data_IF_569494354085
#
_entry.id   IF_569494354085
#
_cell.length_a   1.000
_cell.length_b   1.000
_cell.length_c   1.000
_cell.angle_alpha   90.00
_cell.angle_beta   90.00
_cell.angle_gamma   90.00
#
_symmetry.space_group_name_H-M   'P 1'
#
loop_
_entity.id
_entity.type
_entity.pdbx_description
1 polymer ?
#
# COMPACT_ATOMS: atom_id res chain seq x y z
N UNK A 1 5.92 -0.56 19.89
CA UNK A 1 5.65 0.99 20.30
C UNK A 1 4.83 0.94 21.68
N UNK A 2 4.45 1.73 22.17
CA UNK A 2 3.60 1.21 23.44
C UNK A 2 2.71 1.34 22.62
N UNK A 3 1.41 0.51 23.57
CA UNK A 3 -0.32 -0.17 23.00
C UNK A 3 -0.59 1.41 23.55
N UNK A 4 -0.08 1.93 24.68
CA UNK A 4 -1.50 2.92 25.21
C UNK A 4 -1.29 4.13 24.47
N UNK A 5 -0.30 4.29 23.63
CA UNK A 5 -0.18 4.92 22.37
C UNK A 5 -1.35 5.06 21.43
N UNK A 6 -1.82 4.24 21.29
CA UNK A 6 -2.76 4.14 19.91
C UNK A 6 -4.08 3.50 20.45
N UNK A 7 -4.41 3.03 22.13
CA UNK A 7 -5.43 2.67 22.52
C UNK A 7 -6.85 3.21 22.34
N UNK A 8 -7.17 4.54 22.31
CA UNK A 8 -8.05 5.62 21.87
C UNK A 8 -8.35 5.31 20.52
N UNK A 9 -7.44 5.69 19.29
CA UNK A 9 -7.78 5.98 18.41
C UNK A 9 -8.31 4.31 17.37
N UNK A 10 -7.49 3.70 18.32
CA UNK A 10 -7.82 2.03 17.38
C UNK A 10 -9.72 1.29 18.48
N UNK A 11 -9.62 1.82 19.05
CA UNK A 11 -10.71 2.16 20.03
C UNK A 11 -11.93 2.50 19.29
N UNK A 12 -11.77 3.44 18.58
CA UNK A 12 -12.64 4.37 18.10
C UNK A 12 -12.79 4.13 16.75
N UNK A 13 -12.13 3.11 16.41
CA UNK A 13 -11.98 2.39 14.93
C UNK A 13 -12.47 1.10 15.73
N UNK A 14 -13.29 0.45 16.72
CA UNK A 14 -13.79 -1.13 16.95
C UNK A 14 -12.73 -1.98 17.25
N UNK A 15 -11.21 -1.69 17.84
CA UNK A 15 -10.53 -2.64 18.60
C UNK A 15 -10.87 -2.77 19.76
N UNK A 16 -11.38 -4.11 20.35
CA UNK A 16 -11.79 -4.02 22.03
C UNK A 16 -10.48 -3.98 22.70
N UNK A 17 -9.10 -4.63 22.22
CA UNK A 17 -8.24 -4.85 22.93
C UNK A 17 -6.85 -4.82 22.02
N UNK A 18 -5.72 -4.19 22.60
CA UNK A 18 -4.31 -3.67 21.61
C UNK A 18 -3.32 -4.42 21.90
N UNK A 19 -3.16 -5.47 21.56
CA UNK A 19 -1.48 -6.02 22.00
C UNK A 19 -0.25 -5.62 21.83
N UNK A 20 0.34 -5.22 22.99
CA UNK A 20 1.43 -4.84 22.35
C UNK A 20 3.24 -5.61 22.61
N UNK A 21 3.97 -5.77 21.20
CA UNK A 21 5.29 -6.44 21.40
C UNK A 21 6.24 -5.88 22.15
N UNK A 22 6.10 -4.78 22.54
CA UNK A 22 6.99 -3.38 23.47
C UNK A 22 7.70 -2.72 22.23
N UNK A 23 9.39 -2.20 22.63
CA UNK A 23 9.90 -1.72 21.77
C UNK A 23 10.74 -2.82 21.08
N UNK A 24 10.14 -2.75 19.34
CA UNK A 24 11.39 -3.69 18.91
C UNK A 24 12.67 -2.62 17.86
N UNK A 25 12.83 -1.44 18.36
CA UNK A 25 13.88 -0.66 17.87
C UNK A 25 15.59 -1.30 17.25
N UNK A 26 15.59 -1.39 16.10
CA UNK A 26 16.96 -2.26 15.60
C UNK A 26 16.66 -3.23 15.15
N UNK A 27 15.51 -4.05 15.76
CA UNK A 27 15.44 -5.44 15.11
C UNK A 27 14.31 -5.50 13.91
N UNK A 28 14.33 -6.77 13.38
CA UNK A 28 13.22 -7.46 12.31
C UNK A 28 11.81 -7.08 12.72
N UNK A 29 11.32 -6.29 12.58
CA UNK A 29 9.74 -6.41 13.70
C UNK A 29 8.88 -7.81 13.11
N UNK A 30 9.10 -7.83 12.02
CA UNK A 30 8.34 -9.59 11.67
C UNK A 30 9.02 -10.61 11.97
N UNK A 31 9.94 -10.84 12.76
CA UNK A 31 10.39 -12.02 13.37
C UNK A 31 10.04 -12.19 14.65
N UNK A 32 10.21 -10.89 15.42
CA UNK A 32 9.72 -10.62 16.65
C UNK A 32 7.94 -10.59 16.99
N UNK A 33 7.01 -9.84 16.26
CA UNK A 33 5.61 -10.10 16.21
C UNK A 33 5.25 -11.29 15.42
N UNK A 34 5.85 -12.04 14.78
CA UNK A 34 5.11 -13.35 14.12
C UNK A 34 5.38 -14.55 16.12
N UNK A 35 6.75 -14.07 16.44
CA UNK A 35 7.01 -15.02 17.90
C UNK A 35 6.37 -14.74 18.70
N UNK A 36 6.16 -13.80 18.93
CA UNK A 36 5.14 -13.69 20.54
C UNK A 36 3.41 -13.48 19.81
N UNK A 37 3.06 -13.15 19.10
CA UNK A 37 2.06 -13.59 18.43
C UNK A 37 1.80 -15.81 18.69
N UNK A 38 2.84 -16.17 18.37
CA UNK A 38 2.30 -17.78 18.15
C UNK A 38 2.76 -18.03 19.58
N UNK A 39 3.91 -17.72 20.23
CA UNK A 39 4.15 -17.92 21.81
C UNK A 39 3.12 -17.78 22.86
N UNK A 40 1.90 -16.29 22.61
CA UNK A 40 0.94 -16.41 23.52
C UNK A 40 0.02 -17.48 23.13
N UNK A 41 -0.22 -17.54 21.57
CA UNK A 41 -1.47 -18.72 21.17
C UNK A 41 -1.32 -19.82 22.31
N UNK A 42 0.27 -20.49 21.89
CA UNK A 42 0.52 -21.46 22.55
C UNK A 42 0.52 -21.88 23.78
N UNK A 43 1.19 -20.91 24.69
CA UNK A 43 1.09 -21.06 26.26
C UNK A 43 -0.88 -20.13 26.57
N UNK A 44 -1.75 -20.26 25.68
CA UNK A 44 -3.16 -20.07 26.11
C UNK A 44 -2.96 -18.55 27.46
N UNK A 45 -2.39 -17.73 26.60
CA UNK A 45 -2.61 -16.31 27.32
C UNK A 45 -3.21 -15.13 26.32
N UNK A 46 -3.34 -16.01 25.13
CA UNK A 46 -4.04 -14.97 24.24
C UNK A 46 -5.33 -16.16 23.22
N UNK A 47 -6.60 -16.48 23.24
CA UNK A 47 -7.24 -17.20 22.40
C UNK A 47 -6.88 -17.12 20.76
N UNK A 48 -6.78 -17.98 19.97
CA UNK A 48 -6.04 -18.15 19.08
C UNK A 48 -7.57 -17.18 18.06
N UNK A 49 -7.57 -16.67 17.02
CA UNK A 49 -8.64 -15.65 16.67
C UNK A 49 -9.39 -16.49 15.42
N UNK A 50 -10.28 -16.35 15.13
CA UNK A 50 -11.01 -16.83 13.40
C UNK A 50 -9.98 -16.57 12.56
N UNK A 51 -9.64 -15.56 12.50
CA UNK A 51 -8.67 -15.09 11.23
C UNK A 51 -7.49 -13.96 11.89
N UNK A 52 -6.38 -13.66 11.20
CA UNK A 52 -5.87 -12.78 11.08
C UNK A 52 -5.59 -11.39 9.87
N UNK A 53 -6.05 -10.65 10.10
CA UNK A 53 -5.89 -9.32 8.91
C UNK A 53 -4.84 -8.66 8.99
N UNK A 54 -4.08 -8.59 8.16
CA UNK A 54 -2.78 -7.83 7.83
C UNK A 54 -2.63 -6.97 6.66
N UNK A 55 -2.49 -5.92 6.86
CA UNK A 55 -2.16 -4.66 5.30
C UNK A 55 -1.24 -5.57 4.55
N UNK A 56 -1.28 -5.95 3.44
CA UNK A 56 -0.39 -6.11 2.09
C UNK A 56 1.39 -5.04 2.06
N UNK A 57 1.06 -5.11 3.16
CA UNK A 57 2.35 -4.05 2.84
C UNK A 57 3.97 -5.22 3.46
N UNK A 58 4.76 -4.38 3.27
CA UNK A 58 6.08 -4.98 3.86
C UNK A 58 6.17 -5.71 4.92
N UNK A 59 5.77 -5.37 5.88
CA UNK A 59 5.89 -5.44 7.69
C UNK A 59 4.74 -6.59 7.37
N UNK A 60 3.52 -6.11 6.68
CA UNK A 60 2.68 -7.47 6.80
C UNK A 60 3.10 -8.85 6.17
N UNK A 61 3.32 -8.44 5.14
CA UNK A 61 3.69 -9.67 4.38
C UNK A 61 4.80 -10.59 5.15
N UNK A 62 6.09 -9.95 5.70
CA UNK A 62 6.30 -10.86 6.56
C UNK A 62 6.13 -11.22 7.95
N UNK A 63 5.27 -10.87 8.44
CA UNK A 63 4.76 -10.92 9.52
C UNK A 63 3.71 -12.62 9.07
N UNK A 64 3.14 -12.29 8.43
CA UNK A 64 1.81 -13.53 7.70
C UNK A 64 2.82 -14.79 7.31
N UNK A 65 4.03 -14.29 6.60
CA UNK A 65 4.63 -15.21 6.05
C UNK A 65 5.48 -16.17 7.04
N UNK A 66 5.65 -15.55 8.10
CA UNK A 66 6.17 -16.20 9.38
C UNK A 66 4.91 -17.19 10.27
N UNK A 67 3.95 -16.38 10.39
CA UNK A 67 2.90 -17.04 11.38
C UNK A 67 2.32 -18.02 10.33
N UNK A 68 2.30 -18.13 9.66
CA UNK A 68 1.86 -19.11 8.29
C UNK A 68 2.17 -20.41 8.77
N UNK A 69 3.64 -20.21 9.06
CA UNK A 69 4.63 -20.88 9.37
C UNK A 69 4.89 -21.79 10.82
N UNK A 70 4.85 -21.21 11.70
CA UNK A 70 4.45 -20.96 13.02
C UNK A 70 2.97 -21.88 13.48
N UNK A 71 1.91 -21.50 13.13
CA UNK A 71 0.51 -22.03 13.28
C UNK A 71 0.38 -23.01 11.87
N UNK A 72 1.46 -23.63 10.95
CA UNK A 72 0.82 -24.53 10.24
C UNK A 72 -0.66 -24.27 9.48
N UNK A 73 -1.09 -22.79 9.18
CA UNK A 73 -2.33 -22.40 8.50
C UNK A 73 -1.57 -21.35 7.15
N UNK A 74 -2.45 -21.85 5.95
CA UNK A 74 -2.88 -20.84 4.68
C UNK A 74 -2.81 -19.15 5.07
N UNK A 75 -1.83 -18.76 3.92
CA UNK A 75 -2.46 -17.92 3.47
C UNK A 75 -2.81 -16.93 2.54
N UNK A 76 -3.51 -15.90 2.34
CA UNK A 76 -4.99 -16.03 1.36
C UNK A 76 -4.26 -14.36 1.41
N UNK A 77 -3.97 -13.95 -0.58
CA UNK A 77 -2.66 -12.91 -0.71
C UNK A 77 -3.75 -11.99 -1.53
N UNK A 78 -2.82 -10.10 -1.18
CA UNK A 78 -3.82 -9.25 -1.88
C UNK A 78 -5.49 -9.33 -2.04
N UNK A 79 -6.28 -9.58 -1.23
CA UNK A 79 -7.26 -9.41 -1.05
C UNK A 79 -7.99 -8.21 -1.15
N UNK A 80 -9.06 -7.96 -1.89
CA UNK A 80 -9.77 -6.82 -1.99
C UNK A 80 -10.86 -6.68 -1.29
N UNK A 81 -11.67 -8.11 -1.26
CA UNK A 81 -12.66 -7.90 -0.10
C UNK A 81 -13.30 -9.23 0.23
N UNK A 82 -13.54 -9.51 1.88
CA UNK A 82 -14.18 -10.48 2.15
C UNK A 82 -15.26 -10.84 2.66
N UNK A 83 -15.74 -11.55 2.43
CA UNK A 83 -17.34 -12.24 3.15
C UNK A 83 -17.22 -13.51 3.63
N UNK A 84 -18.04 -13.50 4.77
CA UNK A 84 -18.75 -14.45 5.57
C UNK A 84 -19.44 -15.19 4.99
N UNK A 85 -19.37 -16.40 4.65
CA UNK A 85 -19.92 -18.09 4.69
C UNK A 85 -20.31 -18.87 5.85
N UNK A 86 -20.84 -18.30 5.94
CA UNK A 86 -21.37 -19.11 7.88
C UNK A 86 -20.08 -18.84 8.79
N UNK A 87 -19.85 -19.76 9.25
CA UNK A 87 -18.63 -19.51 10.40
C UNK A 87 -17.00 -19.40 9.61
N UNK A 88 -16.67 -19.55 8.07
CA UNK A 88 -15.58 -19.22 7.66
C UNK A 88 -15.88 -17.93 6.65
N UNK A 89 -14.59 -17.21 6.75
CA UNK A 89 -14.07 -16.32 5.65
C UNK A 89 -13.57 -15.89 4.40
N UNK A 90 -14.22 -15.91 3.03
CA UNK A 90 -13.72 -16.08 1.72
C UNK A 90 -12.82 -14.67 1.57
N UNK A 91 -12.08 -14.61 1.14
CA UNK A 91 -10.86 -13.43 0.10
C UNK A 91 -11.32 -13.51 -0.99
N UNK A 92 -11.88 -12.01 -0.99
CA UNK A 92 -11.80 -12.68 -2.59
C UNK A 92 -10.30 -11.43 -3.45
N UNK A 93 -9.67 -12.08 -4.40
CA UNK A 93 -8.47 -11.54 -4.76
C UNK A 93 -8.20 -11.52 -6.49
N UNK A 94 -7.52 -10.04 -6.91
CA UNK A 94 -7.62 -10.29 -8.23
C UNK A 94 -6.15 -10.72 -8.40
N UNK A 95 -6.13 -11.73 -9.66
CA UNK A 95 -4.69 -12.78 -9.76
C UNK A 95 -4.94 -12.10 -11.35
N UNK A 96 -3.23 -12.30 -11.85
CA UNK A 96 -2.96 -12.44 -13.03
C UNK A 96 -2.85 -10.67 -13.64
N UNK A 97 -2.28 -9.81 -13.05
CA UNK A 97 -2.28 -8.52 -13.28
C UNK A 97 -3.68 -7.99 -12.80
N UNK A 98 -4.89 -8.64 -12.14
CA UNK A 98 -6.35 -8.24 -11.96
C UNK A 98 -7.01 -8.12 -13.13
N UNK A 99 -6.76 -9.62 -14.03
CA UNK A 99 -7.45 -9.70 -15.22
C UNK A 99 -9.04 -10.96 -14.97
N UNK A 100 -8.29 -11.35 -13.51
CA UNK A 100 -9.46 -12.21 -12.96
C UNK A 100 -9.10 -12.28 -11.53
N UNK A 101 -10.63 -12.41 -10.84
CA UNK A 101 -10.85 -12.33 -9.89
C UNK A 101 -11.21 -13.69 -9.15
N UNK A 102 -10.71 -14.03 -8.20
CA UNK A 102 -10.99 -15.29 -7.26
C UNK A 102 -11.42 -15.20 -6.09
N UNK A 103 -12.05 -15.81 -5.71
CA UNK A 103 -12.12 -16.49 -4.31
C UNK A 103 -12.09 -17.39 -3.71
N UNK A 104 -11.29 -17.16 -2.75
CA UNK A 104 -10.23 -18.02 -1.68
C UNK A 104 -10.82 -18.49 -0.63
N UNK A 105 -11.26 -19.47 0.12
CA UNK A 105 -10.97 -20.00 1.70
C UNK A 105 -10.03 -20.54 2.20
N UNK A 106 -9.25 -20.47 3.33
CA UNK A 106 -8.66 -21.11 3.89
C UNK A 106 -9.46 -22.56 4.27
N UNK A 107 -8.14 -23.71 4.20
CA UNK A 107 -8.97 -24.80 3.88
C UNK A 107 -8.29 -25.31 5.06
N UNK A 108 -7.25 -24.93 5.78
CA UNK A 108 -6.20 -25.66 7.33
C UNK A 108 -7.15 -25.28 8.38
N UNK A 109 -7.69 -25.14 8.71
CA UNK A 109 -9.34 -24.58 9.60
C UNK A 109 -8.67 -22.36 10.01
N UNK A 110 -8.97 -23.11 11.04
CA UNK A 110 -8.60 -21.40 12.08
C UNK A 110 -7.23 -21.77 12.74
N UNK A 111 -6.79 -20.43 13.10
CA UNK A 111 -6.95 -19.03 12.14
C UNK A 111 -6.55 -18.96 10.76
N UNK A 112 -7.21 -18.55 9.63
CA UNK A 112 -6.81 -18.52 8.47
C UNK A 112 -6.23 -16.53 8.40
N UNK A 113 -5.15 -16.63 7.16
CA UNK A 113 -4.65 -15.54 7.04
C UNK A 113 -5.06 -14.59 6.27
N UNK A 114 -5.37 -13.58 5.97
CA UNK A 114 -5.57 -12.97 5.22
C UNK A 114 -4.68 -11.30 4.59
N UNK A 115 -3.76 -11.27 3.88
CA UNK A 115 -3.53 -9.90 3.21
C UNK A 115 -4.45 -9.28 2.58
N UNK A 116 -4.72 -7.72 3.39
CA UNK A 116 -5.34 -7.07 2.79
C UNK A 116 -5.32 -5.77 1.80
N UNK A 117 -5.38 -6.05 0.67
CA UNK A 117 -4.56 -4.57 -0.18
C UNK A 117 -4.70 -3.56 0.47
N UNK A 118 -3.95 -2.45 0.44
CA UNK A 118 -4.22 -1.04 1.23
C UNK A 118 -5.03 -0.61 0.39
N UNK A 119 -5.91 0.28 0.98
CA UNK A 119 -7.39 0.91 0.23
C UNK A 119 -8.29 0.39 -0.15
N UNK A 120 -8.44 -1.07 0.19
CA UNK A 120 -9.52 -2.17 -0.37
C UNK A 120 -10.46 -1.37 0.29
N UNK A 121 -10.75 -0.99 2.12
CA UNK A 121 -11.63 -0.74 2.75
C UNK A 121 -11.29 0.81 3.27
N UNK A 122 -12.79 1.20 3.40
CA UNK A 122 -12.48 2.88 3.73
C UNK A 122 -12.33 2.43 5.50
N UNK A 123 -11.36 3.41 6.16
CA UNK A 123 -11.46 3.11 7.40
C UNK A 123 -12.50 4.30 7.71
N UNK A 124 -13.35 3.63 8.79
CA UNK A 124 -14.40 4.59 9.45
C UNK A 124 -14.48 4.07 10.84
N UNK A 125 -14.94 5.46 11.91
CA UNK A 125 -14.59 5.73 13.08
C UNK A 125 -16.25 5.04 13.41
N UNK A 126 -16.72 3.80 14.26
CA UNK A 126 -17.42 3.37 14.60
C UNK A 126 -18.67 3.85 16.03
N UNK A 127 -17.02 5.00 17.02
CA UNK A 127 -17.22 5.35 18.19
C UNK A 127 -17.37 4.32 19.10
N UNK A 128 -16.46 3.17 19.08
CA UNK A 128 -16.09 2.53 20.43
C UNK A 128 -15.40 3.82 21.09
N UNK A 129 -15.42 2.39 22.49
CA UNK A 129 -14.54 2.92 23.66
C UNK A 129 -12.92 2.77 23.70
N UNK A 130 -12.28 3.55 24.58
CA UNK A 130 -10.40 3.45 24.17
C UNK A 130 -10.60 1.33 24.62
N UNK A 131 -9.42 0.97 23.62
CA UNK A 131 -9.51 -0.42 23.94
C UNK A 131 -8.36 -1.01 24.64
N UNK A 132 -8.70 -1.78 25.49
CA UNK A 132 -7.88 -2.58 26.94
C UNK A 132 -6.34 -2.83 26.22
N UNK A 133 -5.39 -2.09 26.56
CA UNK A 133 -3.97 -2.81 26.33
C UNK A 133 -3.23 -3.90 27.16
N UNK A 134 -2.66 -5.00 26.39
CA UNK A 134 -1.78 -5.82 26.73
C UNK A 134 -0.67 -6.21 26.31
N UNK A 135 0.21 -6.64 26.94
CA UNK A 135 1.91 -6.91 26.71
C UNK A 135 2.12 -8.48 25.96
N UNK A 136 2.56 -8.35 25.37
CA UNK A 136 2.87 -10.06 24.21
C UNK A 136 4.54 -10.04 24.71
N UNK A 137 4.44 -11.10 24.99
CA UNK A 137 6.32 -11.33 25.40
C UNK A 137 6.79 -11.89 24.21
N UNK A 138 8.01 -10.78 23.42
CA UNK A 138 8.67 -11.77 22.33
C UNK A 138 9.73 -12.84 23.42
N UNK A 139 9.37 -14.08 22.78
CA UNK A 139 10.49 -15.03 23.24
C UNK A 139 11.87 -14.98 22.67
N UNK A 140 12.88 -15.98 23.25
CA UNK A 140 14.16 -15.94 22.54
C UNK A 140 14.13 -16.58 21.15
N UNK A 141 14.04 -15.44 20.00
CA UNK A 141 13.88 -15.44 18.91
C UNK A 141 15.54 -16.61 18.13
N UNK A 142 16.39 -16.75 19.07
CA UNK A 142 17.82 -17.17 18.63
C UNK A 142 18.15 -17.12 17.66
N UNK A 143 18.90 -17.61 16.32
CA UNK A 143 19.78 -17.42 15.35
C UNK A 143 18.58 -16.46 14.35
N UNK A 144 16.93 -17.14 14.37
CA UNK A 144 16.74 -16.35 13.41
C UNK A 144 16.01 -14.33 13.63
N UNK A 145 16.57 -14.25 14.83
CA UNK A 145 16.39 -12.83 15.54
C UNK A 145 18.11 -11.84 15.56
N UNK A 146 19.00 -12.92 15.01
CA UNK A 146 20.44 -12.07 14.94
C UNK A 146 20.44 -11.18 14.14
N UNK A 147 19.48 -10.89 13.25
CA UNK A 147 19.38 -9.62 12.51
C UNK A 147 18.99 -8.66 12.80
N UNK A 148 19.96 -7.00 12.42
CA UNK A 148 19.88 -5.98 13.07
C UNK A 148 19.91 -5.03 12.14
N UNK A 149 18.58 -3.86 12.47
CA UNK A 149 19.07 -2.68 11.66
C UNK A 149 20.15 -1.59 12.06
N UNK A 150 20.88 -1.77 11.22
CA UNK A 150 21.83 -0.89 11.57
C UNK A 150 22.24 1.07 11.06
N UNK A 151 21.21 0.94 10.00
CA UNK A 151 20.57 1.95 9.64
C UNK A 151 19.19 2.25 9.36
N UNK A 152 18.29 3.15 9.29
CA UNK A 152 17.08 3.62 9.36
C UNK A 152 17.00 5.05 8.64
N UNK A 153 17.44 5.20 7.03
CA UNK A 153 17.00 6.56 6.16
C UNK A 153 15.34 6.94 5.96
N UNK A 154 14.51 7.55 6.69
CA UNK A 154 13.35 8.01 5.87
C UNK A 154 13.89 8.94 4.93
N UNK A 155 13.56 8.82 3.66
CA UNK A 155 13.74 10.05 2.47
C UNK A 155 13.31 11.09 3.07
N UNK A 156 13.59 12.53 2.89
CA UNK A 156 12.59 13.68 2.84
C UNK A 156 11.81 14.12 1.34
N UNK A 157 10.98 14.60 1.80
CA UNK A 157 10.06 14.94 0.68
C UNK A 157 9.39 16.20 0.98
N UNK A 158 9.45 16.93 0.15
CA UNK A 158 8.52 18.26 0.20
C UNK A 158 6.97 17.91 -0.65
N UNK A 159 5.96 18.35 0.18
CA UNK A 159 4.54 18.54 -0.62
C UNK A 159 3.65 17.04 0.25
N UNK A 160 2.70 16.95 -0.58
CA UNK A 160 1.59 15.81 0.08
C UNK A 160 2.30 14.29 -0.33
N UNK A 161 2.19 12.87 0.67
CA UNK A 161 2.82 11.77 0.32
C UNK A 161 2.43 11.55 -0.77
N UNK A 162 2.60 10.30 -1.23
CA UNK A 162 2.39 10.15 -2.78
C UNK A 162 0.80 8.94 -2.69
N UNK A 163 1.24 8.52 -1.35
CA UNK A 163 0.25 7.57 -1.03
C UNK A 163 -0.94 7.98 -0.37
N UNK A 164 -1.03 9.40 0.12
CA UNK A 164 -1.86 10.43 0.86
C UNK A 164 -2.39 10.79 0.02
N UNK A 165 -1.60 11.57 -1.26
CA UNK A 165 -2.64 12.63 -2.18
C UNK A 165 -3.85 12.30 -2.50
N UNK A 166 -4.95 13.42 -2.88
CA UNK A 166 -5.65 13.77 -3.60
C UNK A 166 -5.35 13.70 -4.75
N UNK A 167 -4.65 14.29 -5.05
CA UNK A 167 -3.81 14.78 -6.55
C UNK A 167 -2.32 14.19 -6.89
N UNK A 168 -2.39 13.21 -7.35
CA UNK A 168 -1.06 12.81 -7.97
C UNK A 168 -1.16 13.01 -10.05
N UNK A 169 0.46 13.71 -9.47
CA UNK A 169 0.57 13.99 -11.33
C UNK A 169 1.80 13.49 -11.50
N UNK A 170 2.00 12.13 -12.26
CA UNK A 170 3.10 11.02 -12.57
C UNK A 170 3.90 11.21 -13.67
N UNK A 171 4.93 11.21 -14.44
CA UNK A 171 5.69 11.09 -14.97
C UNK A 171 6.10 9.99 -15.58
N UNK A 172 6.11 9.97 -17.23
CA UNK A 172 6.65 8.25 -17.51
C UNK A 172 8.12 8.83 -18.52
N UNK A 173 8.65 7.46 -19.24
CA UNK A 173 9.78 7.73 -20.38
C UNK A 173 9.14 8.74 -20.97
N UNK A 174 8.08 8.53 -21.48
CA UNK A 174 7.39 9.67 -22.87
C UNK A 174 7.95 11.32 -22.31
N UNK A 175 8.48 11.94 -21.62
CA UNK A 175 9.08 12.70 -21.12
C UNK A 175 10.45 12.82 -21.52
N UNK A 176 11.39 12.18 -22.55
CA UNK A 176 12.35 11.98 -23.20
C UNK A 176 13.85 11.84 -22.09
N UNK A 177 13.70 13.14 -21.06
CA UNK A 177 14.48 12.84 -20.62
C UNK A 177 14.35 13.50 -19.07
N UNK A 178 15.63 13.37 -17.97
CA UNK A 178 15.24 14.24 -16.18
C UNK A 178 14.71 15.29 -16.41
N UNK A 179 15.42 16.44 -17.03
CA UNK A 179 15.62 17.41 -16.19
C UNK A 179 13.88 17.30 -16.75
N UNK A 180 12.86 17.03 -17.65
CA UNK A 180 11.57 17.34 -18.29
C UNK A 180 10.50 16.36 -17.17
N UNK A 181 11.21 16.16 -15.55
CA UNK A 181 10.62 15.47 -14.80
C UNK A 181 10.13 17.49 -13.94
N UNK A 182 10.63 18.11 -14.13
CA UNK A 182 10.14 19.69 -13.40
C UNK A 182 8.91 19.93 -13.88
N UNK A 183 8.51 19.95 -15.15
CA UNK A 183 7.07 19.36 -15.65
C UNK A 183 6.16 19.17 -14.28
N UNK A 184 6.51 18.00 -13.99
CA UNK A 184 5.88 16.95 -13.21
C UNK A 184 5.07 17.49 -11.46
N UNK A 185 6.52 17.88 -11.69
CA UNK A 185 6.83 18.48 -9.91
C UNK A 185 6.27 20.00 -10.10
N UNK A 186 5.92 20.68 -11.20
CA UNK A 186 5.19 22.20 -10.88
C UNK A 186 3.90 21.90 -11.61
N UNK A 187 3.51 21.21 -11.87
CA UNK A 187 2.39 20.80 -12.28
C UNK A 187 1.15 19.81 -11.04
N UNK A 188 2.30 19.35 -10.48
CA UNK A 188 1.78 18.57 -8.92
C UNK A 188 2.00 19.90 -7.73
N UNK A 189 2.97 20.67 -7.71
CA UNK A 189 2.88 21.54 -6.84
C UNK A 189 1.30 23.08 -7.47
N UNK A 190 1.33 23.35 -8.40
CA UNK A 190 0.20 23.86 -8.79
C UNK A 190 -1.08 23.68 -8.45
N UNK A 191 -1.50 21.83 -8.45
CA UNK A 191 -2.46 21.23 -7.86
C UNK A 191 -2.75 21.16 -6.54
N UNK A 192 -1.14 21.46 -5.84
CA UNK A 192 -1.44 20.73 -4.39
C UNK A 192 -1.52 19.30 -4.21
N UNK A 193 -1.04 18.82 -5.14
CA UNK A 193 -1.14 17.46 -5.36
C UNK A 193 0.58 16.73 -5.39
N UNK A 194 0.34 15.47 -4.73
CA UNK A 194 2.02 14.65 -4.97
C UNK A 194 2.45 14.27 -6.15
N UNK A 195 4.01 14.30 -6.61
CA UNK A 195 4.63 14.00 -8.20
C UNK A 195 4.52 12.88 -7.32
N UNK A 196 4.59 11.96 -9.28
CA UNK A 196 4.72 10.50 -8.81
C UNK A 196 5.46 10.02 -9.94
N UNK A 197 5.82 8.73 -10.08
CA UNK A 197 6.89 8.08 -11.42
C UNK A 197 6.33 6.80 -11.60
N UNK A 198 6.44 6.21 -13.22
CA UNK A 198 6.63 5.19 -13.36
C UNK A 198 7.80 4.61 -13.51
N UNK A 199 7.86 3.37 -13.03
CA UNK A 199 9.40 2.62 -12.72
C UNK A 199 10.08 2.66 -13.83
N UNK A 200 9.61 2.91 -15.25
CA UNK A 200 11.20 3.28 -16.06
C UNK A 200 12.16 4.45 -16.21
N UNK A 201 11.44 4.96 -15.48
CA UNK A 201 12.50 6.35 -15.25
C UNK A 201 12.86 6.44 -14.08
N UNK A 202 12.07 5.27 -12.70
CA UNK A 202 13.00 5.57 -11.52
C UNK A 202 14.10 4.62 -11.95
N UNK A 203 13.75 3.53 -12.45
CA UNK A 203 15.21 2.46 -13.10
C UNK A 203 15.99 2.98 -13.77
N UNK A 204 15.68 4.13 -14.70
CA UNK A 204 16.51 5.23 -15.08
C UNK A 204 17.74 6.40 -14.13
N UNK A 205 17.31 6.37 -13.00
CA UNK A 205 17.55 7.51 -12.43
C UNK A 205 17.38 8.39 -12.36
N UNK A 206 16.09 9.19 -13.01
CA UNK A 206 15.38 10.18 -13.15
C UNK A 206 15.17 10.82 -11.50
N UNK A 207 14.24 9.83 -10.96
CA UNK A 207 13.88 10.11 -9.73
C UNK A 207 13.74 8.97 -8.59
N UNK A 208 13.98 9.36 -7.85
CA UNK A 208 14.13 8.57 -6.52
C UNK A 208 13.02 7.31 -6.45
N UNK A 209 13.06 5.76 -5.87
CA UNK A 209 12.26 4.91 -5.78
C UNK A 209 10.89 5.29 -4.98
N UNK A 210 10.83 5.64 -4.09
CA UNK A 210 9.82 6.14 -3.34
C UNK A 210 9.09 7.11 -3.91
N UNK A 211 8.88 7.85 -5.52
CA UNK A 211 8.00 8.11 -5.93
C UNK A 211 7.37 6.99 -7.09
N UNK A 212 7.96 6.18 -7.38
CA UNK A 212 7.43 4.99 -7.63
C UNK A 212 6.07 4.13 -7.56
N UNK A 213 5.43 4.87 -8.55
CA UNK A 213 3.26 4.26 -8.70
C UNK A 213 3.73 2.60 -9.76
N UNK A 214 3.07 1.58 -8.69
CA UNK A 214 2.75 0.25 -9.23
C UNK A 214 2.97 -0.95 -8.39
N UNK A 215 2.55 -2.42 -9.20
CA UNK A 215 2.80 -3.37 -8.30
C UNK A 215 3.98 -3.25 -7.92
N UNK A 216 4.87 -2.85 -7.62
CA UNK A 216 6.19 -3.04 -6.83
C UNK A 216 6.87 -1.53 -6.87
N UNK A 217 5.77 -0.82 -6.48
CA UNK A 217 6.32 0.68 -5.87
C UNK A 217 4.81 0.80 -4.83
N UNK A 218 4.17 1.94 -5.00
CA UNK A 218 3.30 2.30 -4.08
C UNK A 218 2.11 2.20 -4.77
N UNK A 219 1.18 1.64 -4.47
CA UNK A 219 -0.41 1.90 -4.62
C UNK A 219 -0.73 3.27 -4.34
N UNK A 220 -1.49 3.88 -4.94
CA UNK A 220 -2.31 5.19 -5.14
C UNK A 220 -4.18 4.83 -5.56
N UNK A 221 -4.64 5.55 -4.88
CA UNK A 221 -6.17 5.81 -5.20
C UNK A 221 -6.44 7.91 -4.68
N UNK A 222 -6.09 8.58 -5.83
CA UNK A 222 -6.39 9.57 -5.53
C UNK A 222 -7.49 10.09 -6.15
N UNK A 223 -8.09 11.35 -5.72
CA UNK A 223 -8.96 11.58 -6.47
C UNK A 223 -8.78 12.56 -8.22
N UNK A 224 -7.37 12.74 -8.51
CA UNK A 224 -7.17 12.62 -9.45
C UNK A 224 -5.86 12.27 -9.98
N UNK A 225 -5.99 11.28 -10.90
CA UNK A 225 -4.45 10.67 -11.11
C UNK A 225 -4.20 11.37 -12.84
N UNK A 226 -2.97 12.08 -12.55
CA UNK A 226 -2.59 12.49 -14.03
C UNK A 226 -1.05 11.80 -14.63
N UNK A 227 -1.48 11.14 -15.73
CA UNK A 227 -0.23 10.51 -16.58
C UNK A 227 0.58 10.89 -17.79
N UNK A 228 1.30 11.73 -17.61
CA UNK A 228 2.19 12.19 -18.35
C UNK A 228 3.16 11.80 -18.74
N UNK A 229 3.29 10.99 -20.47
CA UNK A 229 3.95 10.16 -21.17
C UNK A 229 4.34 9.18 -19.92
N UNK A 230 2.99 8.22 -19.95
CA UNK A 230 3.23 7.13 -19.52
C UNK A 230 2.51 5.85 -20.56
N UNK A 231 2.89 4.91 -20.82
CA UNK A 231 2.63 4.09 -21.38
C UNK A 231 1.08 3.27 -21.05
N UNK A 232 1.07 3.35 -19.72
CA UNK A 232 -0.25 1.68 -18.90
C UNK A 232 0.70 0.75 -19.56
N UNK A 233 1.95 0.16 -18.78
CA UNK A 233 2.03 -0.94 -18.61
C UNK A 233 1.18 -1.60 -17.11
N UNK A 234 0.54 -2.92 -17.59
CA UNK A 234 -0.09 -3.90 -16.44
C UNK A 234 0.45 -3.32 -14.89
N UNK A 235 1.69 -3.61 -14.77
CA UNK A 235 2.66 -3.53 -13.34
C UNK A 235 2.58 -1.82 -13.28
N UNK A 236 2.50 -0.58 -13.81
CA UNK A 236 1.89 0.27 -13.35
C UNK A 236 0.74 0.61 -13.02
N UNK A 237 0.30 0.11 -14.46
CA UNK A 237 -2.02 0.24 -13.68
C UNK A 237 -2.30 -0.38 -12.37
N UNK A 238 -2.08 -1.25 -11.81
CA UNK A 238 -1.96 -2.36 -10.75
C UNK A 238 -2.06 -0.82 -9.70
N UNK A 239 -1.16 0.08 -9.69
CA UNK A 239 -0.82 0.78 -8.58
C UNK A 239 -1.88 2.09 -9.07
N UNK A 240 -2.47 2.04 -9.82
CA UNK A 240 -3.56 3.92 -9.48
C UNK A 240 -4.50 3.45 -10.64
N UNK A 241 -5.25 2.37 -11.09
CA UNK A 241 -6.24 2.01 -11.54
C UNK A 241 -7.48 2.36 -10.80
N UNK A 242 -7.28 2.41 -9.74
CA UNK A 242 -8.48 2.42 -8.67
C UNK A 242 -8.59 4.04 -8.18
N UNK A 243 -7.95 5.00 -8.88
CA UNK A 243 -7.97 6.06 -9.00
C UNK A 243 -9.58 6.87 -9.59
N UNK A 244 -9.71 7.69 -8.81
CA UNK A 244 -11.81 8.03 -8.98
C UNK A 244 -11.27 8.53 -10.73
N UNK A 245 -10.55 9.28 -10.78
CA UNK A 245 -10.54 10.11 -12.64
C UNK A 245 -8.84 10.08 -12.78
N UNK A 246 -8.66 9.88 -13.82
CA UNK A 246 -7.03 9.24 -14.61
C UNK A 246 -7.31 10.07 -16.18
N UNK A 247 -6.82 11.30 -15.77
CA UNK A 247 -5.69 12.10 -17.08
C UNK A 247 -5.02 11.29 -17.71
N UNK A 248 -4.99 11.08 -19.08
CA UNK A 248 -3.83 10.49 -19.88
C UNK A 248 -3.49 11.51 -20.71
N UNK A 249 -1.95 12.08 -20.27
CA UNK A 249 -1.20 12.97 -21.40
C UNK A 249 -0.42 11.58 -22.33
N UNK A 250 -0.37 11.47 -23.63
CA UNK A 250 0.25 10.59 -24.68
C UNK A 250 0.96 10.79 -25.85
N UNK A 251 1.64 11.31 -26.44
CA UNK A 251 1.98 10.89 -28.21
C UNK A 251 1.25 9.90 -28.47
N UNK A 252 1.24 8.82 -28.66
CA UNK A 252 1.01 7.61 -29.12
C UNK A 252 -0.63 7.37 -28.32
N UNK A 253 -1.45 7.36 -29.20
CA UNK A 253 -3.18 7.27 -29.21
C UNK A 253 -3.59 5.64 -28.68
N UNK A 254 -2.90 5.10 -29.46
CA UNK A 254 -2.98 3.52 -29.00
C UNK A 254 -1.73 3.42 -27.66
N UNK A 255 -1.49 4.03 -27.13
CA UNK A 255 -1.23 3.66 -25.71
C UNK A 255 -2.20 3.25 -24.36
N UNK A 256 -1.38 1.82 -23.92
CA UNK A 256 -2.86 1.09 -23.21
C UNK A 256 -3.55 1.95 -22.03
N UNK A 257 -2.60 3.38 -21.48
CA UNK A 257 -3.30 4.00 -20.34
C UNK A 257 -4.85 4.82 -20.65
N UNK A 258 -4.67 4.86 -22.25
CA UNK A 258 -5.82 5.60 -22.70
C UNK A 258 -7.31 4.57 -22.44
N UNK A 259 -6.76 3.08 -22.42
CA UNK A 259 -8.08 1.84 -22.12
C UNK A 259 -8.60 2.00 -20.61
N UNK A 260 -7.90 2.85 -19.44
CA UNK A 260 -8.09 3.40 -18.21
C UNK A 260 -8.17 4.92 -17.78
N UNK A 261 -8.30 5.70 -18.94
CA UNK A 261 -8.66 6.99 -18.82
C UNK A 261 -9.72 7.42 -19.15
N UNK A 262 -10.51 8.72 -17.71
CA UNK A 262 -11.53 8.92 -18.23
C UNK A 262 -11.53 10.50 -18.97
N UNK A 263 -10.36 10.79 -19.29
CA UNK A 263 -9.95 11.70 -19.88
C UNK A 263 -8.37 11.74 -20.67
N UNK A 264 -8.43 11.87 -21.71
CA UNK A 264 -7.27 11.24 -22.88
C UNK A 264 -7.20 12.16 -23.70
N UNK A 265 -5.76 13.00 -23.63
CA UNK A 265 -4.85 13.99 -24.47
C UNK A 265 -3.82 13.41 -24.92
N UNK A 266 -4.63 13.01 -26.76
CA UNK A 266 -3.41 12.87 -27.64
C UNK A 266 -2.60 13.77 -28.16
N UNK A 267 -1.20 13.90 -27.51
CA UNK A 267 -0.40 15.10 -27.82
C UNK A 267 1.08 15.07 -27.01
N UNK A 268 2.37 16.00 -27.83
CA UNK A 268 3.43 16.05 -26.76
C UNK A 268 3.40 16.96 -25.26
N UNK A 269 4.11 16.05 -24.30
CA UNK A 269 3.74 16.40 -22.90
C UNK A 269 4.27 18.02 -22.61
N UNK A 270 5.35 18.02 -23.29
CA UNK A 270 6.39 19.42 -23.46
C UNK A 270 5.25 20.57 -23.94
N UNK A 271 4.53 20.54 -24.77
CA UNK A 271 3.24 21.54 -25.10
C UNK A 271 2.21 21.35 -24.43
N UNK A 272 1.44 20.18 -23.59
CA UNK A 272 0.43 19.80 -23.19
C UNK A 272 0.53 20.34 -21.71
N UNK A 273 1.55 20.11 -20.89
CA UNK A 273 1.95 20.03 -19.40
C UNK A 273 1.59 21.79 -19.45
N UNK A 274 2.87 22.61 -20.38
CA UNK A 274 3.18 23.86 -19.55
C UNK A 274 1.63 24.65 -20.22
N UNK A 275 0.61 24.50 -21.28
CA UNK A 275 -0.09 24.65 -21.16
C UNK A 275 -1.50 24.67 -20.41
N UNK A 276 -1.61 23.55 -19.85
CA UNK A 276 -2.10 22.94 -18.92
C UNK A 276 -1.74 23.92 -17.22
N UNK A 277 -0.72 24.00 -16.96
CA UNK A 277 -0.14 24.57 -15.98
C UNK A 277 -0.50 26.40 -16.10
N UNK A 278 -0.31 27.00 -17.06
CA UNK A 278 -0.81 28.54 -17.18
C UNK A 278 -1.91 28.44 -17.00
N UNK A 279 -2.88 27.19 -17.40
CA UNK A 279 -4.99 27.54 -17.33
C UNK A 279 -4.85 27.32 -16.43
N UNK A 280 -3.88 26.51 -15.30
CA UNK A 280 -4.42 26.25 -13.96
C UNK A 280 -4.37 27.51 -12.89
N UNK A 281 -2.69 27.99 -13.42
CA UNK A 281 -2.53 29.50 -12.79
C UNK A 281 -3.08 30.83 -12.84
N UNK A 282 -4.38 30.63 -13.89
CA UNK A 282 -4.78 31.73 -13.83
C UNK A 282 -6.12 32.25 -14.07
N UNK A 283 -6.75 30.89 -12.67
CA UNK A 283 -7.70 30.22 -12.13
C UNK A 283 -7.79 31.34 -10.41
#
# INVERSE_FOLDING_TARGET
GDGDDYAEELGEHGAETVYSAGDLDGSLQGVAIAAAVASAIEEGDVDAPDAFLLGTTQDGRDVAARLSVKLDTGVITNCVALEADGDELIGSEPVFGGVTDVRTKNTSGKPGIFLIRPKSFEAEGVGGAEADTEDLDVPDLGAVGAAKVTNSHVEESDGPKLDEAAIVVAGGRGLGESDAFSLVDELASTVGGAAGASRAIVDAGWVPYSMQVGQTGKVVKPTVYIAAGISGATQHLVGMKGSKNIIAINKDPEAPIFAVADLGIVGDVHKVMPALIEALKSR
#
